data_IF_694098058394
#
_entry.id   IF_694098058394
#
_cell.length_a   1.000
_cell.length_b   1.000
_cell.length_c   1.000
_cell.angle_alpha   90.00
_cell.angle_beta   90.00
_cell.angle_gamma   90.00
#
_symmetry.space_group_name_H-M   'P 1'
#
loop_
_entity.id
_entity.type
_entity.pdbx_description
1 polymer ?
#
# COMPACT_ATOMS: atom_id res chain seq x y z
N UNK A 1 7.52 -12.54 -0.17
CA UNK A 1 7.71 -11.43 -0.82
C UNK A 1 7.56 -10.32 -0.09
N UNK A 2 8.34 -9.17 -0.37
CA UNK A 2 7.80 -7.54 0.46
C UNK A 2 7.84 -6.50 -0.43
N UNK A 3 6.49 -6.19 -0.15
CA UNK A 3 6.37 -5.10 -1.27
C UNK A 3 6.31 -3.41 -0.50
N UNK A 4 7.06 -2.34 -0.80
CA UNK A 4 6.76 -0.77 -0.24
C UNK A 4 6.51 -0.09 -0.80
N UNK A 5 5.16 0.56 -0.33
CA UNK A 5 4.27 1.76 -0.91
C UNK A 5 4.76 3.58 -0.04
N UNK A 6 5.37 3.75 -0.87
CA UNK A 6 5.35 5.65 -0.16
C UNK A 6 4.09 6.12 -0.54
N UNK A 7 3.43 6.75 0.37
CA UNK A 7 1.78 7.00 0.04
C UNK A 7 1.93 8.28 1.46
N UNK A 8 3.36 8.59 1.19
CA UNK A 8 3.67 10.22 2.13
C UNK A 8 2.92 11.40 1.44
N UNK A 9 2.36 12.39 2.12
CA UNK A 9 1.78 13.35 1.04
C UNK A 9 0.62 13.33 0.55
N UNK A 10 0.07 12.19 0.40
CA UNK A 10 -0.80 11.87 0.28
C UNK A 10 -2.24 12.23 1.10
N UNK A 11 -3.31 12.94 0.73
CA UNK A 11 -4.70 13.39 0.97
C UNK A 11 -5.80 11.63 1.60
N UNK A 12 -6.35 11.87 2.43
CA UNK A 12 -6.84 10.81 2.78
C UNK A 12 -8.19 10.82 2.53
N UNK A 13 -8.91 9.85 1.68
CA UNK A 13 -8.18 8.44 1.71
C UNK A 13 -7.12 7.77 0.56
N UNK A 14 -6.55 8.49 0.25
CA UNK A 14 -5.94 8.06 -1.17
C UNK A 14 -4.68 6.73 -0.23
N UNK A 15 -3.87 7.49 0.79
CA UNK A 15 -3.15 6.03 1.05
C UNK A 15 -3.71 4.98 1.47
N UNK A 16 -4.61 5.12 1.92
CA UNK A 16 -5.38 3.32 2.19
C UNK A 16 -5.65 2.95 0.78
N UNK A 17 -6.70 3.66 -0.02
CA UNK A 17 -6.76 3.37 -1.50
C UNK A 17 -5.64 2.41 -2.34
N UNK A 18 -4.33 3.41 -2.56
CA UNK A 18 -3.52 2.39 -2.82
C UNK A 18 -2.57 1.11 -2.44
N UNK A 19 -2.80 0.91 -1.05
CA UNK A 19 -2.50 -0.26 0.13
C UNK A 19 -3.35 -1.50 -0.30
N UNK A 20 -4.77 -1.02 -0.73
CA UNK A 20 -5.52 -1.57 -0.50
C UNK A 20 -5.41 -2.62 -2.43
N UNK A 21 -5.05 -1.47 -3.60
CA UNK A 21 -5.06 -2.38 -4.84
C UNK A 21 -3.52 -3.27 -4.64
N UNK A 22 -2.24 -2.90 -4.01
CA UNK A 22 -1.33 -3.68 -3.88
C UNK A 22 -1.83 -4.86 -3.02
N UNK A 23 -2.57 -4.77 -2.36
CA UNK A 23 -2.94 -6.29 -1.59
C UNK A 23 -3.71 -6.98 -2.59
N UNK A 24 -4.82 -6.92 -3.11
CA UNK A 24 -5.15 -7.02 -4.44
C UNK A 24 -4.22 -7.78 -5.62
N UNK A 25 -3.32 -7.28 -5.66
CA UNK A 25 -2.22 -8.03 -6.35
C UNK A 25 -1.07 -8.94 -5.80
N UNK A 26 -1.42 -9.32 -4.97
CA UNK A 26 -0.64 -9.93 -3.85
C UNK A 26 -1.06 -11.31 -3.31
N UNK A 27 -0.05 -12.68 -4.06
CA UNK A 27 -0.84 -13.77 -3.51
C UNK A 27 -0.11 -14.09 -2.35
N UNK A 28 0.57 -13.76 -1.85
CA UNK A 28 1.31 -14.28 -0.63
C UNK A 28 2.68 -13.56 -0.29
N UNK A 29 2.40 -12.86 0.81
CA UNK A 29 3.70 -11.59 1.08
C UNK A 29 2.90 -10.30 2.10
N UNK A 30 4.21 -10.41 2.43
CA UNK A 30 4.01 -8.33 3.05
C UNK A 30 3.82 -7.27 2.33
N UNK A 31 2.74 -6.16 2.65
CA UNK A 31 2.95 -4.70 2.17
C UNK A 31 3.11 -3.92 3.34
N UNK A 32 4.18 -3.45 3.12
CA UNK A 32 4.06 -2.05 3.84
C UNK A 32 3.68 -0.42 3.71
N UNK A 33 2.86 -0.18 3.84
CA UNK A 33 2.74 1.64 3.16
C UNK A 33 3.39 2.49 4.27
N UNK A 34 3.91 3.31 4.20
CA UNK A 34 4.63 4.34 4.62
C UNK A 34 3.71 5.54 4.44
N UNK A 35 2.96 6.30 5.74
CA UNK A 35 1.87 7.27 4.92
C UNK A 35 2.72 8.64 6.03
#
# INVERSE_FOLDING_TARGET
>A
MEIKIDARGLQCPKPVIETKKALEGIREGNIITVV
#
